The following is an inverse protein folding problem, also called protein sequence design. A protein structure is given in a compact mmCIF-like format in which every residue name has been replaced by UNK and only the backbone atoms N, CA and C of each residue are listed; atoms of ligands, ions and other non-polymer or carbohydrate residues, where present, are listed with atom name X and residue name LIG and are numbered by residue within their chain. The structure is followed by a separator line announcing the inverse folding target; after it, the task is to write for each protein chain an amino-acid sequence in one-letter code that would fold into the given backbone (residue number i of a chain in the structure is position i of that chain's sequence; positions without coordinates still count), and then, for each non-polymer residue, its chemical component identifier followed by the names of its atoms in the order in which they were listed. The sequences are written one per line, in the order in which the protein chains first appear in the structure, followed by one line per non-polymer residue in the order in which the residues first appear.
data_IF_292348021015
#
_entry.id   IF_292348021015
#
_cell.length_a   1.000
_cell.length_b   1.000
_cell.length_c   1.000
_cell.angle_alpha   90.00
_cell.angle_beta   90.00
_cell.angle_gamma   90.00
#
_symmetry.space_group_name_H-M   'P 1'
#
loop_
_entity.id
_entity.type
_entity.pdbx_description
1 polymer ?
#
# COMPACT_ATOMS: atom_id res chain seq x y z
N UNK A 1 -21.80 -21.57 -6.97
CA UNK A 1 -21.69 -20.92 -7.02
C UNK A 1 -20.55 -20.63 -6.05
N UNK A 2 -20.58 -20.42 -5.99
CA UNK A 2 -20.00 -20.38 -5.91
C UNK A 2 -20.17 -20.04 -4.02
N UNK A 3 -20.96 -19.92 -3.42
CA UNK A 3 -20.75 -19.53 -1.86
C UNK A 3 -19.49 -20.07 -1.33
N UNK A 4 -18.85 -20.84 -1.56
CA UNK A 4 -17.37 -21.20 -0.84
C UNK A 4 -16.54 -20.14 -1.09
N UNK A 5 -16.63 -19.08 -1.92
CA UNK A 5 -15.69 -17.95 -2.88
C UNK A 5 -16.00 -16.97 -1.75
N UNK A 6 -17.38 -16.81 -1.07
CA UNK A 6 -18.07 -15.80 -0.06
C UNK A 6 -17.48 -15.93 1.47
N UNK A 7 -16.99 -17.55 1.30
CA UNK A 7 -16.26 -17.66 2.78
C UNK A 7 -15.08 -17.20 3.66
N UNK A 8 -14.56 -16.95 1.81
CA UNK A 8 -13.04 -16.64 2.34
C UNK A 8 -12.61 -15.15 1.39
N UNK A 9 -12.84 -14.59 1.56
CA UNK A 9 -12.81 -12.98 0.99
C UNK A 9 -11.00 -13.27 0.43
N UNK A 10 -10.51 -13.11 -0.43
CA UNK A 10 -9.24 -12.76 -0.81
C UNK A 10 -8.69 -11.28 -0.46
N UNK A 11 -7.37 -10.95 -0.38
CA UNK A 11 -6.94 -9.74 -0.14
C UNK A 11 -7.21 -8.89 -1.18
N UNK A 12 -7.55 -7.49 -1.22
CA UNK A 12 -7.89 -6.91 -2.04
C UNK A 12 -6.97 -5.75 -2.81
N UNK A 13 -6.81 -6.22 -3.96
CA UNK A 13 -5.39 -5.31 -4.58
C UNK A 13 -5.78 -4.39 -5.46
N UNK A 14 -5.76 -3.27 -4.89
CA UNK A 14 -5.59 -1.58 -6.14
C UNK A 14 -4.47 -1.20 -6.57
N UNK A 15 -4.83 -0.63 -7.73
CA UNK A 15 -3.40 -0.10 -8.29
C UNK A 15 -3.71 1.82 -8.32
N UNK A 16 -3.23 2.11 -7.42
CA UNK A 16 -2.89 3.64 -7.64
C UNK A 16 -1.56 4.23 -8.27
N UNK A 17 -1.76 5.57 -9.46
CA UNK A 17 -1.11 6.06 -10.34
C UNK A 17 -1.16 7.95 -10.67
N UNK A 18 0.36 8.20 -10.45
CA UNK A 18 -0.02 9.49 -11.13
C UNK A 18 0.53 10.01 -12.16
N UNK A 19 0.16 10.98 -12.59
CA UNK A 19 1.38 11.60 -13.69
C UNK A 19 2.21 12.56 -13.24
N UNK A 20 2.69 12.39 -14.27
CA UNK A 20 3.89 13.88 -14.05
C UNK A 20 3.56 15.10 -13.40
N UNK A 21 3.75 15.49 -12.33
CA UNK A 21 3.00 17.04 -12.18
C UNK A 21 1.84 16.97 -11.18
N UNK A 22 1.78 15.63 -10.75
CA UNK A 22 0.51 14.75 -9.94
C UNK A 22 0.56 14.74 -8.56
N UNK A 23 -0.15 14.61 -7.85
CA UNK A 23 -0.35 14.44 -6.37
C UNK A 23 -1.49 13.68 -5.97
N UNK A 24 -1.82 12.58 -5.15
CA UNK A 24 -2.63 12.46 -4.68
C UNK A 24 -2.44 11.53 -3.04
N UNK A 25 -3.64 11.55 -2.75
CA UNK A 25 -3.98 11.22 -1.64
C UNK A 25 -4.75 10.53 -1.04
N UNK A 26 -4.96 8.96 -0.49
CA UNK A 26 -5.70 7.81 -0.56
C UNK A 26 -5.37 7.45 0.87
N UNK A 27 -7.07 7.27 1.13
CA UNK A 27 -7.14 6.80 2.67
C UNK A 27 -7.34 5.27 2.55
N UNK A 28 -6.62 3.98 2.97
CA UNK A 28 -6.33 3.32 2.63
C UNK A 28 -7.69 2.32 3.44
N UNK A 29 -8.25 0.95 3.09
CA UNK A 29 -9.01 0.78 4.37
C UNK A 29 -8.57 -0.12 5.85
N UNK A 30 -7.30 0.30 5.56
CA UNK A 30 -6.88 -0.13 7.32
C UNK A 30 -6.58 0.96 7.59
N UNK A 31 -6.80 2.54 7.85
CA UNK A 31 -6.84 3.63 8.62
C UNK A 31 -5.65 4.00 7.85
N UNK A 32 -4.16 3.13 6.83
CA UNK A 32 -3.52 4.11 7.00
C UNK A 32 -3.39 5.32 6.14
N UNK A 33 -2.84 6.61 5.53
CA UNK A 33 -3.01 7.54 4.73
C UNK A 33 -1.77 7.22 3.82
N UNK A 34 -2.05 6.95 2.05
CA UNK A 34 -0.87 7.00 1.46
C UNK A 34 -0.83 8.07 0.59
N UNK A 35 0.05 8.81 0.28
CA UNK A 35 0.46 9.77 -0.56
C UNK A 35 1.11 9.48 -1.38
N UNK A 36 0.93 10.03 -2.92
CA UNK A 36 2.12 9.72 -3.92
C UNK A 36 2.24 10.84 -4.44
N UNK A 37 3.59 11.00 -4.77
CA UNK A 37 3.93 12.18 -5.13
C UNK A 37 3.81 12.04 -7.05
N UNK A 38 4.47 13.19 -7.28
CA UNK A 38 4.51 13.14 -9.22
C UNK A 38 5.37 12.04 -10.33
N UNK A 39 4.49 11.64 -10.88
CA UNK A 39 4.98 10.29 -11.39
C UNK A 39 5.04 8.74 -10.90
N UNK A 40 4.12 8.31 -10.27
CA UNK A 40 4.49 7.50 -9.00
C UNK A 40 3.09 6.05 -9.37
N UNK A 41 4.09 5.11 -9.50
CA UNK A 41 2.79 3.76 -9.40
C UNK A 41 3.24 2.75 -8.30
N UNK A 42 1.96 2.79 -7.70
CA UNK A 42 1.78 1.55 -6.08
C UNK A 42 1.02 0.58 -6.31
N UNK A 43 0.80 -0.70 -6.06
CA UNK A 43 0.39 -1.46 -5.21
C UNK A 43 -0.43 -1.78 -4.40
N UNK A 44 -1.28 -1.37 -3.93
CA UNK A 44 -1.77 -2.14 -2.38
C UNK A 44 -2.63 -3.26 -2.29
N UNK A 45 -2.30 -4.14 -1.75
CA UNK A 45 -3.08 -5.35 -1.05
C UNK A 45 -3.29 -4.73 0.81
N UNK A 46 -4.49 -5.23 0.76
CA UNK A 46 -4.77 -5.26 2.15
C UNK A 46 -6.11 -6.14 2.67
N UNK A 47 -5.59 -7.06 3.62
CA UNK A 47 -6.28 -8.21 3.75
C UNK A 47 -6.69 -8.09 5.20
N UNK A 48 -6.83 -9.90 5.31
CA UNK A 48 -7.72 -9.77 6.71
C UNK A 48 -6.25 -9.99 7.58
N UNK A 49 -4.96 -10.46 7.26
CA UNK A 49 -3.51 -11.05 7.99
C UNK A 49 -2.59 -10.07 7.15
N UNK A 50 -2.84 -9.48 6.18
CA UNK A 50 -1.77 -8.67 5.10
C UNK A 50 -2.17 -7.07 4.66
N UNK A 51 -0.66 -6.65 4.59
CA UNK A 51 -1.13 -5.38 4.23
C UNK A 51 0.13 -5.11 3.71
N UNK A 52 0.24 -4.62 2.67
CA UNK A 52 1.34 -4.96 1.56
C UNK A 52 0.99 -3.83 0.43
N UNK A 53 2.15 -2.73 0.51
CA UNK A 53 2.41 -1.94 -0.76
C UNK A 53 3.62 -2.53 -2.08
N UNK A 54 3.30 -2.05 -3.30
CA UNK A 54 4.59 -2.46 -4.05
C UNK A 54 4.33 -1.49 -4.81
N UNK A 55 5.41 -0.69 -5.00
CA UNK A 55 6.10 0.58 -5.30
C UNK A 55 6.85 0.33 -6.68
N UNK A 56 6.24 0.53 -7.73
CA UNK A 56 7.02 0.34 -8.56
C UNK A 56 7.62 1.76 -9.30
N UNK A 57 7.60 2.62 -9.52
CA UNK A 57 8.21 3.74 -9.65
C UNK A 57 7.42 4.84 -8.76
N UNK A 58 8.42 6.06 -8.65
CA UNK A 58 8.19 7.34 -8.31
C UNK A 58 8.40 7.34 -6.47
N UNK A 59 7.80 7.84 -6.07
CA UNK A 59 7.72 8.36 -4.11
C UNK A 59 6.28 8.33 -3.80
N UNK A 60 6.57 7.93 -2.40
CA UNK A 60 4.98 7.71 -1.75
C UNK A 60 5.22 7.74 0.03
N UNK A 61 4.54 8.65 0.61
CA UNK A 61 4.85 8.81 1.91
C UNK A 61 3.66 7.95 2.33
N UNK A 62 3.87 7.01 3.39
CA UNK A 62 2.68 6.35 4.03
C UNK A 62 2.94 7.01 5.73
N UNK A 63 1.51 7.51 6.39
CA UNK A 63 1.40 7.53 7.03
C UNK A 63 0.81 6.31 7.85
N UNK A 64 1.47 4.90 8.30
CA UNK A 64 1.26 3.86 8.61
C UNK A 64 0.28 3.73 9.73
N UNK A 65 -1.12 3.00 9.88
CA UNK A 65 -1.71 2.62 11.12
C UNK A 65 -1.58 1.84 11.79
N UNK A 66 -1.42 1.96 13.28
CA UNK A 66 -0.75 1.07 14.07
C UNK A 66 -1.67 -0.25 14.14
N UNK A 67 -1.09 -1.32 13.74
CA UNK A 67 -1.47 -2.22 14.17
C UNK A 67 -0.62 -3.75 13.75
N UNK A 68 -0.07 -3.85 15.32
CA UNK A 68 0.68 -5.12 15.50
C UNK A 68 0.50 -6.44 14.91
N UNK A 69 -1.19 -6.87 14.88
CA UNK A 69 -0.96 -7.71 13.96
C UNK A 69 -1.03 -7.95 12.46
N UNK A 70 -0.93 -6.98 11.98
CA UNK A 70 -0.67 -6.71 10.39
C UNK A 70 0.17 -5.79 10.33
N UNK A 71 1.69 -6.37 10.25
CA UNK A 71 2.98 -5.60 10.02
C UNK A 71 2.88 -5.02 8.48
N UNK A 72 2.83 -3.51 8.09
CA UNK A 72 2.77 -3.08 6.52
C UNK A 72 4.24 -3.71 5.84
N UNK A 73 4.04 -4.08 5.13
CA UNK A 73 4.94 -4.42 4.18
C UNK A 73 5.34 -3.78 2.81
N UNK A 74 6.29 -3.36 2.37
CA UNK A 74 6.25 -2.09 1.32
C UNK A 74 7.79 -2.92 0.36
N UNK A 75 7.28 -3.17 -0.99
CA UNK A 75 8.22 -3.95 -1.62
C UNK A 75 8.43 -2.51 -2.58
N UNK A 76 10.23 -2.50 -2.74
CA UNK A 76 10.68 -1.08 -3.69
C UNK A 76 11.73 -1.36 -4.09
N UNK A 77 11.82 -1.22 -5.54
CA UNK A 77 12.98 -1.86 -6.44
C UNK A 77 14.07 -2.87 -5.79
N UNK A 78 12.90 -3.86 -5.30
CA UNK A 78 14.00 -4.89 -4.74
C UNK A 78 14.46 -5.13 -3.43
N UNK A 79 13.89 -4.27 -2.52
CA UNK A 79 14.07 -4.29 -1.29
C UNK A 79 12.90 -3.95 -0.47
N UNK A 80 12.89 -4.85 0.72
CA UNK A 80 11.40 -4.43 1.50
C UNK A 80 11.26 -4.06 2.80
N UNK A 81 10.68 -3.47 3.09
CA UNK A 81 10.48 -2.84 4.50
C UNK A 81 9.53 -2.74 4.77
N UNK A 82 9.39 -3.24 6.28
CA UNK A 82 8.56 -3.42 7.25
C UNK A 82 8.23 -2.32 8.35
N UNK A 83 6.54 -2.28 8.57
CA UNK A 83 6.24 -0.87 9.51
C UNK A 83 5.25 -1.42 10.32
N UNK A 84 5.15 -1.30 11.56
CA UNK A 84 4.23 -1.50 12.08
C UNK A 84 2.86 -0.49 12.41
N UNK A 85 3.58 0.45 12.88
CA UNK A 85 2.93 2.00 13.03
C UNK A 85 3.70 3.45 12.86
N UNK A 86 4.47 3.71 11.54
CA UNK A 86 4.83 5.03 11.67
C UNK A 86 4.86 5.22 10.32
N UNK A 87 5.36 6.22 10.35
CA UNK A 87 5.47 7.48 8.87
C UNK A 87 6.76 7.63 8.31
N UNK A 88 6.92 6.97 7.27
CA UNK A 88 8.07 6.78 6.28
C UNK A 88 7.75 7.34 4.80
N UNK A 89 9.08 7.73 4.02
CA UNK A 89 9.45 7.93 2.63
C UNK A 89 9.49 6.80 2.10
N UNK A 90 9.47 6.48 1.03
CA UNK A 90 9.90 5.72 -0.22
C UNK A 90 10.21 5.96 -1.54
N UNK A 91 11.23 6.10 -2.03
CA UNK A 91 11.54 6.40 -3.73
C UNK A 91 12.23 5.62 -4.57
N UNK A 92 11.76 5.37 -5.49
CA UNK A 92 12.63 4.99 -6.69
C UNK A 92 12.79 5.95 -7.54
N UNK A 93 14.46 5.81 -7.62
CA UNK A 93 14.51 6.26 -8.78
C UNK A 93 14.25 5.94 -10.59
#
# INVERSE_FOLDING_TARGET
MDASCAAQKPPSTLSYETAIGGLSRVALSDGSVLTLNTNTKVDVTIGPETRRLQLEFGEIHIDVEKDPSRPLTVEAGGTVFEAVGTEFNIRID
#
